data_IF_678832464153
#
_entry.id   IF_678832464153
#
_cell.length_a   1.000
_cell.length_b   1.000
_cell.length_c   1.000
_cell.angle_alpha   90.00
_cell.angle_beta   90.00
_cell.angle_gamma   90.00
#
_symmetry.space_group_name_H-M   'P 1'
#
loop_
_entity.id
_entity.type
_entity.pdbx_description
1 polymer ?
#
# COMPACT_ATOMS: atom_id res chain seq x y z
N UNK A 1 -13.03 34.13 -35.35
CA UNK A 1 -12.46 33.60 -35.15
C UNK A 1 -13.07 33.04 -34.41
N UNK A 2 -12.83 33.12 -34.77
CA UNK A 2 -12.63 32.53 -33.79
C UNK A 2 -12.84 31.84 -33.02
N UNK A 3 -12.81 31.84 -33.23
CA UNK A 3 -12.96 31.79 -33.09
C UNK A 3 -13.01 30.64 -32.47
N UNK A 4 -12.58 30.58 -32.39
CA UNK A 4 -11.81 29.64 -31.74
C UNK A 4 -12.07 29.28 -31.27
N UNK A 5 -11.64 29.34 -30.81
CA UNK A 5 -11.51 28.63 -30.29
C UNK A 5 -10.98 28.06 -29.78
N UNK A 6 -10.86 29.03 -29.41
CA UNK A 6 -10.36 28.14 -28.95
C UNK A 6 -9.94 27.37 -28.05
N UNK A 7 -10.16 27.28 -27.97
CA UNK A 7 -10.21 26.40 -27.05
C UNK A 7 -10.66 25.81 -26.93
N UNK A 8 -10.43 25.22 -26.90
CA UNK A 8 -10.34 24.00 -27.20
C UNK A 8 -9.82 23.62 -26.95
N UNK A 9 -9.61 23.45 -26.99
CA UNK A 9 -9.05 22.83 -26.94
C UNK A 9 -8.90 21.87 -26.44
N UNK A 10 -8.60 21.98 -26.03
CA UNK A 10 -8.82 21.69 -25.46
C UNK A 10 -8.68 20.36 -25.05
N UNK A 11 -9.51 19.54 -25.05
CA UNK A 11 -9.74 18.86 -24.94
C UNK A 11 -9.81 17.93 -25.44
N UNK A 12 -9.80 18.16 -25.46
CA UNK A 12 -9.54 16.82 -25.80
C UNK A 12 -9.16 16.11 -26.28
N UNK A 13 -8.93 16.47 -26.10
CA UNK A 13 -8.60 15.10 -25.92
C UNK A 13 -9.06 14.18 -25.79
N UNK A 14 -8.87 13.93 -25.61
CA UNK A 14 -9.45 13.17 -25.22
C UNK A 14 -10.03 12.37 -25.10
N UNK A 15 -10.64 12.70 -25.89
CA UNK A 15 -11.22 11.99 -25.97
C UNK A 15 -11.04 11.00 -26.39
N UNK A 16 -10.70 10.76 -27.47
CA UNK A 16 -10.87 9.58 -27.78
C UNK A 16 -11.79 8.80 -27.54
N UNK A 17 -13.10 8.73 -27.04
CA UNK A 17 -13.84 7.55 -27.27
C UNK A 17 -13.34 6.65 -25.80
N UNK A 18 -12.13 6.88 -25.40
CA UNK A 18 -11.96 5.86 -24.39
C UNK A 18 -12.45 6.70 -23.17
N UNK A 19 -12.76 5.99 -21.78
CA UNK A 19 -13.28 6.51 -21.09
C UNK A 19 -12.23 6.66 -19.67
N UNK A 20 -11.04 7.07 -20.92
CA UNK A 20 -9.77 6.92 -19.89
C UNK A 20 -9.83 7.78 -18.71
N UNK A 21 -9.50 7.68 -17.39
CA UNK A 21 -9.97 7.91 -16.27
C UNK A 21 -8.39 8.98 -15.77
N UNK A 22 -8.27 9.76 -15.94
CA UNK A 22 -6.89 11.31 -15.63
C UNK A 22 -6.58 10.37 -14.21
N UNK A 23 -4.90 10.54 -14.69
CA UNK A 23 -3.69 9.83 -13.70
C UNK A 23 -4.15 10.90 -12.34
N UNK A 24 -4.25 10.33 -11.34
CA UNK A 24 -4.38 11.58 -10.16
C UNK A 24 -3.56 10.54 -8.82
N UNK A 25 -3.40 11.14 -7.87
CA UNK A 25 -3.25 11.35 -6.55
C UNK A 25 -4.03 11.50 -5.58
N UNK A 26 -4.54 10.25 -4.86
CA UNK A 26 -5.46 9.83 -3.59
C UNK A 26 -5.08 9.73 -2.86
N UNK A 27 -5.09 9.92 -1.11
CA UNK A 27 -4.64 10.06 -0.03
C UNK A 27 -6.08 9.17 0.66
N UNK A 28 -5.48 7.99 0.72
CA UNK A 28 -6.72 7.03 1.96
C UNK A 28 -6.40 7.30 3.16
N UNK A 29 -7.60 7.71 4.04
CA UNK A 29 -7.33 7.93 5.61
C UNK A 29 -8.08 6.94 6.05
N UNK A 30 -7.51 7.20 7.58
CA UNK A 30 -7.56 5.50 8.63
C UNK A 30 -7.78 4.50 7.98
N UNK A 31 -6.85 3.89 8.03
CA UNK A 31 -6.66 2.64 7.05
C UNK A 31 -5.99 1.74 8.08
N UNK A 32 -5.69 0.55 8.35
CA UNK A 32 -4.63 -0.21 8.96
C UNK A 32 -4.26 -1.01 7.98
N UNK A 33 -2.86 -1.31 8.49
CA UNK A 33 -1.90 -1.90 7.82
C UNK A 33 -1.07 -3.19 7.91
N UNK A 34 -1.06 -4.15 7.11
CA UNK A 34 -0.62 -5.56 7.59
C UNK A 34 0.08 -5.99 6.72
N UNK A 35 1.17 -6.43 7.41
CA UNK A 35 2.30 -7.45 6.43
C UNK A 35 2.92 -6.57 5.41
N UNK A 36 3.31 -4.97 5.53
CA UNK A 36 4.26 -4.38 5.71
C UNK A 36 5.54 -4.53 4.93
N UNK A 37 5.63 -4.13 3.89
CA UNK A 37 6.87 -4.80 3.17
C UNK A 37 7.60 -3.41 2.55
N UNK A 38 7.58 -2.65 3.56
CA UNK A 38 8.46 -1.19 2.61
C UNK A 38 9.65 -1.14 2.93
N UNK A 39 10.13 -1.74 3.99
CA UNK A 39 12.12 -1.68 4.05
C UNK A 39 12.51 -2.40 3.10
N UNK A 40 12.76 -3.54 2.51
CA UNK A 40 13.03 -4.52 1.83
C UNK A 40 12.26 -4.74 1.21
N UNK A 41 12.22 -4.39 -0.39
CA UNK A 41 12.07 -5.13 -1.27
C UNK A 41 11.75 -6.95 -1.47
N UNK A 42 10.21 -7.37 -2.18
CA UNK A 42 10.11 -8.70 -2.19
C UNK A 42 9.72 -9.01 -3.51
N UNK A 43 10.10 -10.19 -3.81
CA UNK A 43 10.06 -10.96 -5.25
C UNK A 43 9.62 -11.74 -5.33
N UNK A 44 7.96 -11.45 -5.33
CA UNK A 44 6.73 -12.64 -5.65
C UNK A 44 7.09 -13.68 -6.79
N UNK A 45 7.24 -12.45 -7.98
CA UNK A 45 7.27 -12.87 -9.43
C UNK A 45 8.33 -12.44 -10.32
N UNK A 46 9.68 -12.32 -9.40
CA UNK A 46 11.04 -11.79 -10.32
C UNK A 46 10.89 -10.92 -10.09
N UNK A 47 10.29 -10.20 -10.24
CA UNK A 47 10.40 -8.16 -9.93
C UNK A 47 10.21 -7.83 -8.41
N UNK A 48 11.33 -6.95 -7.98
CA UNK A 48 11.23 -6.08 -6.35
C UNK A 48 10.73 -5.24 -6.27
N UNK A 49 9.43 -5.79 -5.62
CA UNK A 49 8.28 -4.81 -5.12
C UNK A 49 8.43 -4.77 -3.67
N UNK A 50 7.54 -3.58 -3.47
CA UNK A 50 7.31 -3.25 -1.95
C UNK A 50 6.23 -3.06 -2.03
N UNK A 51 5.37 -3.74 -0.79
CA UNK A 51 4.25 -4.55 -0.62
C UNK A 51 3.56 -3.89 0.38
N UNK A 52 1.98 -3.78 0.64
CA UNK A 52 1.28 -3.77 1.66
C UNK A 52 -0.03 -3.97 1.46
N UNK A 53 -0.46 -4.62 2.51
CA UNK A 53 -2.09 -5.07 2.77
C UNK A 53 -2.35 -3.76 3.83
N UNK A 54 -4.05 -3.12 3.02
CA UNK A 54 -4.32 -2.26 3.40
C UNK A 54 -5.78 -3.10 3.66
N UNK A 55 -6.84 -2.76 5.27
CA UNK A 55 -7.93 -3.35 5.90
C UNK A 55 -8.61 -1.98 6.32
N UNK A 56 -9.73 -2.60 5.67
CA UNK A 56 -10.89 -1.70 5.79
C UNK A 56 -12.56 -2.08 6.52
N UNK A 57 -12.95 -1.52 7.08
CA UNK A 57 -14.31 -1.93 7.52
C UNK A 57 -15.21 -2.15 5.66
N UNK A 58 -16.60 -3.07 5.77
CA UNK A 58 -16.76 -3.36 4.59
C UNK A 58 -17.58 -1.71 4.10
N UNK A 59 -18.14 -0.88 5.03
CA UNK A 59 -18.84 0.48 4.76
C UNK A 59 -17.61 1.14 3.71
N UNK A 60 -16.00 0.91 3.54
CA UNK A 60 -15.57 0.89 2.69
C UNK A 60 -15.12 0.50 1.33
N UNK A 61 -15.54 -0.62 1.21
CA UNK A 61 -15.51 -1.28 -0.20
C UNK A 61 -15.72 -0.82 -0.97
N UNK A 62 -16.26 0.11 -1.75
CA UNK A 62 -16.70 1.12 -3.29
C UNK A 62 -15.80 1.79 -2.79
N UNK A 63 -15.50 2.80 -1.88
CA UNK A 63 -14.02 3.45 -1.98
C UNK A 63 -13.11 2.90 -2.13
N UNK A 64 -12.42 2.09 -2.18
CA UNK A 64 -11.50 1.11 -1.89
C UNK A 64 -11.03 0.14 -3.31
N UNK A 65 -12.42 -0.22 -3.59
CA UNK A 65 -12.63 -1.15 -4.78
C UNK A 65 -11.77 -0.14 -6.20
N UNK A 66 -11.62 0.83 -5.33
CA UNK A 66 -11.16 1.94 -7.39
C UNK A 66 -9.37 1.51 -7.02
N UNK A 67 -8.52 0.87 -5.85
CA UNK A 67 -7.34 0.96 -5.97
C UNK A 67 -6.70 -0.98 -5.82
N UNK A 68 -7.64 -1.44 -5.59
CA UNK A 68 -7.33 -2.74 -6.04
C UNK A 68 -8.41 -3.84 -6.08
N UNK A 69 -7.67 -4.80 -5.61
CA UNK A 69 -8.65 -5.66 -6.05
C UNK A 69 -9.10 -6.13 -4.73
N UNK A 70 -10.79 -6.17 -4.33
CA UNK A 70 -11.03 -6.40 -2.43
C UNK A 70 -11.44 -7.65 -2.16
N UNK A 71 -11.04 -8.12 -1.38
CA UNK A 71 -11.29 -9.62 -0.92
C UNK A 71 -11.55 -9.42 0.74
N UNK A 72 -12.22 -10.28 1.28
CA UNK A 72 -12.40 -10.35 2.65
C UNK A 72 -11.68 -11.08 2.94
N UNK A 73 -10.65 -10.59 4.10
CA UNK A 73 -9.88 -11.53 4.99
C UNK A 73 -10.26 -12.13 6.44
N UNK A 74 -11.11 -11.25 6.77
CA UNK A 74 -11.34 -11.54 8.76
C UNK A 74 -12.42 -11.08 8.45
N UNK A 75 -13.70 -11.79 9.55
CA UNK A 75 -15.01 -11.64 9.78
C UNK A 75 -15.21 -10.19 9.95
N UNK A 76 -15.88 -9.12 8.82
CA UNK A 76 -15.99 -7.91 8.72
C UNK A 76 -15.41 -7.28 8.57
N UNK A 77 -13.73 -7.70 7.75
CA UNK A 77 -13.19 -6.99 7.49
C UNK A 77 -12.33 -7.25 6.02
N UNK A 78 -11.99 -6.29 5.39
CA UNK A 78 -11.97 -6.32 3.60
C UNK A 78 -10.45 -5.67 3.64
N UNK A 79 -9.62 -6.61 2.18
CA UNK A 79 -8.58 -5.44 2.41
C UNK A 79 -8.46 -5.81 0.50
N UNK A 80 -7.56 -4.50 0.27
CA UNK A 80 -6.44 -4.92 -0.63
C UNK A 80 -5.26 -4.71 -0.83
N UNK A 81 -4.57 -4.80 -2.03
CA UNK A 81 -3.13 -4.92 -1.84
C UNK A 81 -2.78 -4.01 -2.77
N UNK A 82 -1.87 -2.80 -2.19
CA UNK A 82 -0.77 -2.22 -3.03
C UNK A 82 0.88 -1.73 -2.93
N UNK A 83 1.21 -2.27 -4.72
CA UNK A 83 2.64 -2.15 -4.14
C UNK A 83 3.17 -1.41 -5.24
N UNK A 84 4.59 -1.10 -5.12
CA UNK A 84 5.21 -0.01 -5.96
C UNK A 84 6.66 -0.73 -6.70
N UNK A 85 6.98 -0.98 -7.54
CA UNK A 85 8.30 -1.49 -8.13
C UNK A 85 9.52 -0.42 -7.07
N UNK A 86 10.48 -1.85 -7.10
CA UNK A 86 11.52 -0.90 -6.27
C UNK A 86 12.81 0.21 -6.53
N UNK A 87 12.26 -0.73 -8.48
CA UNK A 87 13.20 0.06 -9.24
C UNK A 87 12.49 1.42 -10.18
N UNK A 88 12.55 2.05 -11.19
CA UNK A 88 11.53 2.51 -12.48
C UNK A 88 12.29 1.51 -13.54
N UNK A 89 11.82 1.97 -14.52
CA UNK A 89 12.38 1.72 -15.79
C UNK A 89 14.08 2.09 -15.84
N UNK A 90 14.22 3.35 -15.81
CA UNK A 90 15.82 3.49 -15.60
C UNK A 90 16.51 2.86 -14.81
N UNK A 91 16.00 2.40 -14.23
CA UNK A 91 16.87 1.20 -12.65
C UNK A 91 17.32 2.19 -11.66
N UNK A 92 16.29 3.33 -11.68
CA UNK A 92 16.45 4.33 -10.64
C UNK A 92 15.44 3.74 -9.19
N UNK A 93 16.35 3.97 -7.93
CA UNK A 93 15.46 3.48 -6.90
C UNK A 93 14.30 4.55 -6.24
N UNK A 94 13.21 3.76 -6.32
CA UNK A 94 11.86 3.78 -6.29
C UNK A 94 11.50 3.57 -4.67
N UNK A 95 12.02 4.15 -3.56
CA UNK A 95 11.44 3.65 -2.81
C UNK A 95 10.06 4.27 -1.69
N UNK A 96 9.19 3.87 -1.03
CA UNK A 96 8.11 4.35 -0.06
C UNK A 96 8.56 4.98 0.85
N UNK A 97 8.33 6.04 0.66
CA UNK A 97 8.58 7.12 2.12
C UNK A 97 7.51 6.84 3.10
N UNK A 98 7.70 6.63 4.19
CA UNK A 98 7.30 6.10 5.23
C UNK A 98 7.54 7.59 6.44
N UNK A 99 6.34 7.86 6.90
CA UNK A 99 6.27 8.75 8.39
C UNK A 99 5.28 8.69 9.08
N UNK A 100 6.08 9.49 9.39
CA UNK A 100 4.66 9.51 11.51
C UNK A 100 3.59 10.67 11.16
N UNK A 101 2.79 10.82 12.26
CA UNK A 101 1.92 11.92 12.41
C UNK A 101 2.29 12.91 12.04
N UNK A 102 4.20 13.68 12.18
CA UNK A 102 4.47 14.90 12.17
C UNK A 102 5.08 14.86 11.06
N UNK A 103 4.94 14.08 10.13
CA UNK A 103 5.91 13.53 8.63
C UNK A 103 7.12 13.57 9.08
N UNK A 104 8.09 13.09 10.35
CA UNK A 104 9.19 12.65 10.25
C UNK A 104 9.50 11.02 9.86
N UNK A 105 10.89 10.59 9.15
CA UNK A 105 10.91 9.56 8.86
C UNK A 105 10.67 8.63 9.60
N UNK A 106 9.72 7.30 9.52
CA UNK A 106 9.92 6.07 10.16
C UNK A 106 11.05 5.33 10.10
N UNK A 107 11.67 4.64 11.11
CA UNK A 107 12.90 3.73 10.78
C UNK A 107 12.12 1.74 11.17
N UNK A 108 11.31 1.84 12.30
CA UNK A 108 10.81 1.02 12.69
C UNK A 108 10.06 0.28 11.57
N UNK A 109 9.87 -1.18 11.96
CA UNK A 109 8.92 -1.79 11.02
C UNK A 109 8.08 -1.75 11.07
N UNK A 110 6.99 -1.96 10.54
CA UNK A 110 5.49 -1.74 10.97
C UNK A 110 4.56 -2.81 10.61
N UNK A 111 4.41 -2.99 12.59
CA UNK A 111 3.81 -4.22 12.36
C UNK A 111 1.95 -4.33 11.98
N UNK A 112 1.31 -5.34 12.06
CA UNK A 112 0.08 -5.60 11.96
C UNK A 112 -0.46 -4.79 12.60
N UNK A 113 -1.83 -4.24 12.31
CA UNK A 113 -2.62 -3.75 12.64
C UNK A 113 -2.22 -1.60 13.16
N UNK A 114 -0.95 -2.01 12.75
CA UNK A 114 -0.88 -0.33 12.63
C UNK A 114 -2.01 0.51 11.84
N UNK A 115 -2.11 1.80 12.07
CA UNK A 115 -2.61 2.61 11.54
C UNK A 115 -2.30 3.90 10.61
N UNK A 116 -3.14 4.65 9.95
CA UNK A 116 -2.56 5.51 9.14
C UNK A 116 -3.44 5.86 7.89
N UNK A 117 -2.66 6.70 7.12
CA UNK A 117 -2.91 7.14 5.67
C UNK A 117 -1.81 6.96 4.46
N UNK A 118 -2.19 7.00 3.26
CA UNK A 118 -1.54 6.32 2.36
C UNK A 118 -1.38 7.24 1.52
N UNK A 119 -0.75 7.57 0.44
CA UNK A 119 -0.57 8.48 -0.56
C UNK A 119 -0.49 7.57 -2.13
N UNK A 120 -1.80 7.34 -2.89
CA UNK A 120 -1.87 6.15 -4.03
C UNK A 120 -1.49 7.07 -5.33
N UNK A 121 -0.79 6.81 -6.20
CA UNK A 121 -0.98 7.12 -7.44
C UNK A 121 -1.68 6.44 -8.38
N UNK A 122 -2.09 7.12 -9.50
CA UNK A 122 -3.21 5.95 -10.02
C UNK A 122 -2.74 6.05 -11.48
N UNK A 123 -2.91 5.37 -12.49
CA UNK A 123 -2.47 6.05 -13.96
C UNK A 123 -3.07 4.47 -15.04
N UNK A 124 -3.40 5.03 -16.09
CA UNK A 124 -3.87 3.80 -17.39
C UNK A 124 -2.45 3.38 -17.73
N UNK A 125 -2.92 2.05 -18.14
CA UNK A 125 -2.26 1.51 -19.04
C UNK A 125 -2.96 1.15 -20.04
N UNK A 126 -2.10 0.60 -21.20
CA UNK A 126 -2.82 0.04 -22.52
C UNK A 126 -0.87 -0.78 -22.90
N UNK A 127 -1.25 -2.07 -23.45
CA UNK A 127 -0.37 -2.98 -23.75
C UNK A 127 -0.90 -3.88 -24.45
N UNK A 128 -0.51 -4.22 -25.95
CA UNK A 128 -0.91 -5.26 -26.74
C UNK A 128 -2.58 -5.04 -27.32
N UNK A 129 -3.53 -3.68 -26.62
CA UNK A 129 -4.60 -3.60 -26.76
C UNK A 129 -5.48 -4.27 -25.78
N UNK A 130 -4.84 -4.15 -24.20
CA UNK A 130 -5.23 -4.22 -23.30
C UNK A 130 -5.08 -3.65 -22.72
N UNK A 131 -5.95 -2.56 -21.58
CA UNK A 131 -5.75 -2.04 -21.09
C UNK A 131 -6.35 -1.78 -19.65
N UNK A 132 -6.01 -1.32 -18.46
CA UNK A 132 -5.86 -1.34 -17.18
C UNK A 132 -5.74 0.06 -16.32
N UNK A 133 -6.07 -0.12 -15.02
CA UNK A 133 -5.66 0.87 -14.26
C UNK A 133 -4.70 0.55 -12.84
N UNK A 134 -3.89 1.28 -13.15
CA UNK A 134 -2.70 0.78 -11.60
C UNK A 134 -2.44 1.68 -10.85
N UNK A 135 -2.79 0.97 -9.51
CA UNK A 135 -2.52 1.72 -8.54
C UNK A 135 -1.03 1.47 -7.76
N UNK A 136 -0.06 2.54 -7.25
CA UNK A 136 1.10 2.53 -6.68
C UNK A 136 0.82 3.52 -5.94
N UNK A 137 1.80 2.39 -4.97
CA UNK A 137 2.01 3.13 -3.13
C UNK A 137 3.15 4.13 -3.37
N UNK A 138 3.05 5.17 -2.61
CA UNK A 138 3.66 6.46 -2.78
C UNK A 138 4.29 6.74 -1.34
N UNK A 139 3.28 6.80 -0.46
CA UNK A 139 4.30 7.14 0.61
C UNK A 139 3.30 6.31 1.70
N UNK A 140 3.57 6.41 2.60
CA UNK A 140 2.67 5.83 4.00
C UNK A 140 2.90 6.97 5.19
N UNK A 141 2.21 7.26 6.26
CA UNK A 141 1.87 8.26 7.14
C UNK A 141 1.21 7.38 7.98
N UNK A 142 1.96 7.11 9.23
CA UNK A 142 1.64 5.87 10.91
C UNK A 142 1.05 6.97 11.64
N UNK A 143 -0.45 7.03 11.90
CA UNK A 143 -0.61 7.82 12.85
C UNK A 143 -0.84 6.76 14.52
N UNK A 144 -0.58 5.24 14.16
CA UNK A 144 -0.30 4.25 15.02
C UNK A 144 0.59 3.27 14.65
N UNK A 145 1.58 3.47 15.61
CA UNK A 145 2.13 1.82 14.80
C UNK A 145 2.21 1.50 16.21
N UNK A 146 2.30 -0.33 15.91
CA UNK A 146 2.59 -1.27 16.48
C UNK A 146 4.01 -1.81 15.56
N UNK A 147 4.68 -2.18 16.51
CA UNK A 147 6.01 -1.85 15.63
C UNK A 147 5.94 -3.79 15.84
N UNK A 148 6.76 -4.28 14.48
CA UNK A 148 6.86 -5.34 14.39
C UNK A 148 8.42 -5.92 14.61
N UNK A 149 8.13 -6.97 15.50
CA UNK A 149 9.45 -7.96 16.39
C UNK A 149 9.69 -8.80 15.51
N UNK A 150 10.83 -9.17 15.18
CA UNK A 150 11.03 -10.41 14.11
C UNK A 150 11.02 -11.55 14.77
N UNK A 151 10.44 -12.55 14.25
CA UNK A 151 10.71 -13.94 15.30
C UNK A 151 11.95 -14.27 15.81
N UNK A 152 12.87 -13.80 14.99
CA UNK A 152 14.30 -14.54 15.59
C UNK A 152 14.93 -13.23 16.02
N UNK A 153 14.34 -12.54 16.88
CA UNK A 153 14.76 -11.76 18.11
C UNK A 153 14.07 -12.13 19.24
N UNK A 154 13.13 -13.02 19.12
CA UNK A 154 12.17 -13.77 20.69
C UNK A 154 13.35 -14.71 21.42
N UNK A 155 13.41 -14.14 22.22
CA UNK A 155 13.99 -15.40 23.32
C UNK A 155 13.44 -15.83 24.33
N UNK A 156 13.48 -17.22 24.05
CA UNK A 156 12.87 -17.95 24.99
C UNK A 156 12.78 -17.55 26.42
N UNK A 157 14.34 -17.41 26.60
CA UNK A 157 14.19 -16.82 27.97
C UNK A 157 12.97 -16.05 28.77
N UNK A 158 12.30 -15.39 27.61
CA UNK A 158 11.40 -14.11 28.84
C UNK A 158 9.74 -14.68 28.81
N UNK A 159 9.94 -16.16 28.12
CA UNK A 159 8.73 -17.21 28.82
C UNK A 159 8.99 -18.00 29.58
N UNK A 160 10.07 -17.58 30.81
CA UNK A 160 9.94 -18.05 32.07
C UNK A 160 8.96 -18.19 32.42
N UNK A 161 8.74 -17.99 32.84
CA UNK A 161 7.83 -18.25 34.43
C UNK A 161 7.44 -18.90 34.13
N UNK A 162 7.17 -19.48 33.94
CA UNK A 162 6.89 -20.34 33.63
C UNK A 162 6.63 -21.20 34.71
N UNK A 163 6.84 -21.10 34.94
CA UNK A 163 6.82 -21.40 34.75
C UNK A 163 6.58 -22.38 34.94
N UNK A 164 6.95 -22.19 35.61
CA UNK A 164 6.83 -23.08 35.80
C UNK A 164 6.54 -23.97 35.84
N UNK A 165 6.33 -23.50 35.50
CA UNK A 165 6.42 -24.32 35.42
C UNK A 165 6.71 -25.30 35.46
N UNK A 166 6.36 -25.61 35.72
CA UNK A 166 6.66 -25.89 35.11
C UNK A 166 6.74 -26.33 34.81
N UNK A 167 6.81 -26.09 34.18
CA UNK A 167 6.79 -26.90 33.82
C UNK A 167 7.96 -27.09 33.24
N UNK A 168 7.54 -26.50 33.43
CA UNK A 168 8.89 -26.53 32.62
C UNK A 168 9.43 -27.96 32.65
N UNK A 169 9.96 -27.74 32.53
CA UNK A 169 10.68 -28.87 32.14
C UNK A 169 10.27 -29.74 31.29
N UNK A 170 9.53 -29.82 31.30
CA UNK A 170 8.97 -30.86 30.63
C UNK A 170 8.88 -30.66 29.47
N UNK A 171 9.40 -30.55 29.03
CA UNK A 171 9.51 -30.52 27.74
C UNK A 171 10.55 -31.43 26.78
#
# INVERSE_FOLDING_TARGET
MRDHDPMRHSQPSSMKGTNTMENKTTVLRNVSFYYAKLDKPVSPFGTDIFDMQVRFPKERIQEMAEFGKVREVENGMFAINITRKAMNAKKQKTPVRVVDKDKNPIKDLIGNGSEGNIIVYQYDWEVSGRTGRKSVLIAVQVTKLLKYVPESTVDFDILEPVANDNVSADF
#
